data_IF_350585177048
#
_entry.id   IF_350585177048
#
_cell.length_a   1.000
_cell.length_b   1.000
_cell.length_c   1.000
_cell.angle_alpha   90.00
_cell.angle_beta   90.00
_cell.angle_gamma   90.00
#
_symmetry.space_group_name_H-M   'P 1'
#
loop_
_entity.id
_entity.type
_entity.pdbx_description
1 polymer ?
#
# COMPACT_ATOMS: atom_id res chain seq x y z
N UNK A 1 -4.65 -3.53 11.55
CA UNK A 1 -4.88 -3.39 10.90
C UNK A 1 -5.90 -4.23 10.29
N UNK A 2 -5.02 -6.03 10.62
CA UNK A 2 -5.74 -7.12 10.26
C UNK A 2 -7.15 -7.09 11.09
N UNK A 3 -7.85 -7.07 12.36
CA UNK A 3 -9.10 -6.87 12.89
C UNK A 3 -9.92 -6.14 12.08
N UNK A 4 -9.63 -5.04 11.90
CA UNK A 4 -10.06 -3.63 10.76
C UNK A 4 -10.89 -4.67 9.83
N UNK A 5 -9.64 -4.72 9.15
CA UNK A 5 -9.82 -5.58 7.63
C UNK A 5 -11.41 -6.99 7.74
N UNK A 6 -11.22 -7.38 9.05
CA UNK A 6 -12.58 -8.52 9.59
C UNK A 6 -13.59 -8.06 9.47
N UNK A 7 -13.88 -7.11 10.62
CA UNK A 7 -14.88 -6.68 11.44
C UNK A 7 -15.33 -5.59 9.99
N UNK A 8 -14.92 -4.86 9.57
CA UNK A 8 -14.92 -4.27 7.66
C UNK A 8 -15.85 -4.98 6.58
N UNK A 9 -14.69 -6.30 6.20
CA UNK A 9 -15.39 -6.99 5.94
C UNK A 9 -16.34 -8.15 6.17
N UNK A 10 -16.91 -8.43 7.10
CA UNK A 10 -18.03 -8.95 7.83
C UNK A 10 -19.42 -8.23 7.34
N UNK A 11 -19.27 -6.86 7.80
CA UNK A 11 -20.69 -6.67 7.12
C UNK A 11 -20.81 -6.21 5.80
N UNK A 12 -19.86 -6.30 4.77
CA UNK A 12 -19.52 -5.99 3.36
C UNK A 12 -20.04 -7.12 2.67
N UNK A 13 -19.29 -7.99 3.09
CA UNK A 13 -19.06 -9.35 2.19
C UNK A 13 -19.54 -10.87 2.95
N UNK A 14 -20.41 -10.75 4.28
CA UNK A 14 -20.97 -11.76 4.96
C UNK A 14 -20.05 -12.42 5.77
N UNK A 15 -20.83 -12.41 6.86
CA UNK A 15 -20.06 -12.97 8.16
C UNK A 15 -19.19 -14.49 7.63
N UNK A 16 -20.14 -15.42 7.33
CA UNK A 16 -19.60 -16.87 7.05
C UNK A 16 -19.03 -16.77 6.15
N UNK A 17 -18.25 -16.01 5.18
CA UNK A 17 -17.17 -16.08 4.30
C UNK A 17 -15.85 -15.55 5.47
N UNK A 18 -15.91 -14.99 6.14
CA UNK A 18 -14.90 -14.30 7.10
C UNK A 18 -14.45 -14.95 7.90
N UNK A 19 -15.74 -15.76 8.36
CA UNK A 19 -15.36 -17.07 9.26
C UNK A 19 -14.42 -18.10 8.86
N UNK A 20 -14.84 -18.53 7.23
CA UNK A 20 -14.32 -19.64 6.86
C UNK A 20 -12.53 -18.70 6.42
N UNK A 21 -12.70 -17.58 5.74
CA UNK A 21 -11.12 -17.29 5.69
C UNK A 21 -10.19 -16.70 7.28
N UNK A 22 -10.62 -16.78 8.40
CA UNK A 22 -10.68 -16.69 10.10
C UNK A 22 -9.89 -17.74 9.74
N UNK A 23 -10.86 -19.38 9.70
CA UNK A 23 -10.15 -20.54 10.25
C UNK A 23 -9.08 -21.31 9.41
N UNK A 24 -9.19 -20.34 8.50
CA UNK A 24 -8.23 -20.85 7.14
C UNK A 24 -6.83 -20.05 7.75
N UNK A 25 -6.94 -19.32 8.43
CA UNK A 25 -5.71 -18.74 9.01
C UNK A 25 -4.63 -17.41 8.21
N UNK A 26 -5.69 -17.20 7.39
CA UNK A 26 -5.54 -15.91 6.21
C UNK A 26 -5.21 -14.49 6.69
N UNK A 27 -5.40 -14.61 8.48
CA UNK A 27 -5.50 -12.93 9.03
C UNK A 27 -4.05 -13.39 9.66
N UNK A 28 -3.60 -13.99 10.15
CA UNK A 28 -2.81 -14.26 11.74
C UNK A 28 -1.77 -13.91 11.52
N UNK A 29 -1.08 -13.42 10.34
CA UNK A 29 0.17 -12.81 10.40
C UNK A 29 -0.09 -11.58 10.39
N UNK A 30 1.04 -10.58 10.80
CA UNK A 30 1.44 -9.03 10.34
C UNK A 30 0.80 -8.94 9.09
N UNK A 31 0.15 -7.95 8.99
CA UNK A 31 -0.72 -7.24 7.55
C UNK A 31 0.87 -6.51 6.62
N UNK A 32 0.91 -7.60 5.68
CA UNK A 32 1.64 -7.39 4.44
C UNK A 32 1.76 -6.14 3.88
N UNK A 33 2.01 -5.22 3.34
CA UNK A 33 1.98 -3.97 2.95
C UNK A 33 2.06 -4.11 0.97
N UNK A 34 2.50 -5.26 0.69
CA UNK A 34 3.14 -5.57 -0.58
C UNK A 34 4.68 -5.26 -0.57
N UNK A 35 5.29 -5.92 -2.02
CA UNK A 35 6.61 -5.11 -2.27
C UNK A 35 6.51 -4.04 -2.42
N UNK A 36 7.53 -3.61 -1.72
CA UNK A 36 7.72 -1.90 -1.71
C UNK A 36 8.50 -1.52 -2.93
N UNK A 37 9.67 -2.96 -3.31
CA UNK A 37 10.17 -2.12 -4.65
C UNK A 37 9.90 -1.99 -5.62
N UNK A 38 8.32 -2.18 -6.26
CA UNK A 38 7.28 -2.23 -6.74
C UNK A 38 7.00 -0.35 -7.10
N UNK A 39 7.10 0.00 -5.88
CA UNK A 39 6.70 1.34 -5.64
C UNK A 39 7.70 2.60 -6.15
N UNK A 40 7.43 3.41 -6.62
CA UNK A 40 8.15 4.88 -6.96
C UNK A 40 9.07 4.91 -5.82
N UNK A 41 10.29 5.38 -5.77
CA UNK A 41 11.48 5.67 -4.76
C UNK A 41 11.13 7.43 -5.17
N UNK A 42 10.85 7.94 -4.15
CA UNK A 42 10.91 9.49 -3.85
C UNK A 42 12.54 9.80 -3.64
N UNK A 43 12.93 10.78 -4.20
CA UNK A 43 14.24 11.19 -4.56
C UNK A 43 14.54 12.23 -4.03
N UNK A 44 13.22 13.31 -3.76
CA UNK A 44 13.80 14.67 -2.83
C UNK A 44 13.92 14.38 -1.73
N UNK A 45 13.95 15.66 -0.84
CA UNK A 45 14.33 15.84 0.89
C UNK A 45 12.92 16.05 1.41
N UNK A 46 12.92 15.41 2.61
CA UNK A 46 11.53 15.61 3.79
C UNK A 46 11.74 17.32 4.29
N UNK A 47 11.09 17.81 4.79
CA UNK A 47 10.75 18.81 5.58
C UNK A 47 11.81 18.95 6.29
N UNK A 48 12.38 19.77 7.21
CA UNK A 48 13.40 19.72 8.58
C UNK A 48 12.42 19.19 9.63
N UNK A 49 10.74 19.50 9.75
CA UNK A 49 10.49 18.96 10.94
C UNK A 49 9.74 17.32 11.01
N UNK A 50 9.97 17.03 9.76
CA UNK A 50 9.54 15.59 9.55
C UNK A 50 11.01 14.96 10.33
N UNK A 51 11.96 15.32 10.56
CA UNK A 51 13.28 14.71 10.83
C UNK A 51 13.00 13.63 12.59
N UNK A 52 12.32 14.45 13.35
CA UNK A 52 11.97 13.92 14.48
C UNK A 52 11.57 12.33 14.58
N UNK A 53 10.14 12.54 13.39
CA UNK A 53 9.54 11.97 13.26
C UNK A 53 9.72 10.25 11.92
N UNK A 54 10.47 10.87 11.82
CA UNK A 54 11.20 9.54 10.34
C UNK A 54 12.53 8.91 11.89
N UNK A 55 12.82 9.42 12.17
CA UNK A 55 13.66 9.05 13.84
C UNK A 55 12.80 7.87 14.83
N UNK A 56 11.64 8.00 14.67
CA UNK A 56 10.85 7.11 15.58
C UNK A 56 10.34 6.17 14.55
N UNK A 57 10.62 5.66 13.48
CA UNK A 57 10.24 4.65 12.48
C UNK A 57 10.71 3.46 12.96
N UNK A 58 10.08 2.87 13.66
CA UNK A 58 10.64 1.52 14.50
C UNK A 58 10.32 0.36 13.83
N UNK A 59 9.36 0.41 13.41
CA UNK A 59 8.76 -0.99 12.56
C UNK A 59 8.87 -1.01 11.37
N UNK A 60 10.29 -0.84 10.64
CA UNK A 60 10.92 -0.40 9.31
C UNK A 60 10.95 -2.08 9.05
N UNK A 61 11.44 -2.95 9.61
CA UNK A 61 11.74 -4.40 9.63
C UNK A 61 10.43 -5.39 9.14
N UNK A 62 9.37 -4.56 9.51
CA UNK A 62 8.04 -5.18 8.93
C UNK A 62 7.74 -5.09 7.71
N UNK A 63 8.05 -4.24 7.03
CA UNK A 63 8.79 -3.66 5.59
C UNK A 63 8.89 -4.41 4.64
N UNK A 64 8.08 -5.09 3.52
CA UNK A 64 9.37 -6.32 3.03
C UNK A 64 9.66 -5.47 1.07
N UNK A 65 10.78 -5.80 1.33
CA UNK A 65 11.58 -4.94 0.03
C UNK A 65 12.14 -5.90 -0.28
N UNK A 66 12.14 -7.16 -0.28
CA UNK A 66 12.55 -8.51 -0.68
C UNK A 66 11.98 -9.72 0.04
N UNK A 67 11.70 -11.03 -1.01
CA UNK A 67 11.06 -12.42 -0.20
C UNK A 67 9.70 -12.32 -0.42
N UNK A 68 9.52 -13.35 -0.18
CA UNK A 68 8.20 -14.11 -0.56
C UNK A 68 6.62 -13.29 0.41
N UNK A 69 5.55 -13.69 0.27
CA UNK A 69 4.74 -13.05 0.51
C UNK A 69 4.66 -13.78 2.03
N UNK A 70 4.62 -12.24 2.70
CA UNK A 70 4.48 -12.77 4.41
C UNK A 70 3.08 -13.09 5.40
N UNK A 71 2.01 -12.35 4.76
CA UNK A 71 0.96 -12.47 4.82
C UNK A 71 -0.38 -13.23 3.64
N UNK A 72 -1.13 -14.47 4.26
CA UNK A 72 -2.27 -14.59 3.38
C UNK A 72 -3.59 -13.98 3.19
N UNK A 73 -3.19 -12.87 3.85
CA UNK A 73 -4.69 -11.55 3.65
C UNK A 73 -4.93 -11.66 1.74
N UNK A 74 -6.51 -11.86 1.82
CA UNK A 74 -7.10 -11.68 0.50
C UNK A 74 -6.42 -9.87 0.07
N UNK A 75 -6.58 -8.92 0.92
CA UNK A 75 -6.47 -7.94 0.60
C UNK A 75 -4.96 -7.19 0.38
N UNK A 76 -4.97 -7.44 -1.29
CA UNK A 76 -3.46 -6.75 -1.81
C UNK A 76 -3.67 -5.27 -2.44
N UNK A 77 -2.05 -4.91 -1.76
CA UNK A 77 -1.68 -3.40 -2.03
C UNK A 77 -1.84 -3.45 -3.37
N UNK A 78 -2.44 -1.69 -3.60
CA UNK A 78 -2.48 -1.70 -5.45
C UNK A 78 -1.43 -2.02 -6.37
N UNK A 79 0.02 -1.68 -5.53
CA UNK A 79 0.77 -1.39 -6.36
C UNK A 79 1.56 -3.28 -6.82
N UNK A 80 1.09 -4.06 -6.15
CA UNK A 80 0.79 -5.78 -6.43
C UNK A 80 -0.12 -5.80 -7.31
N UNK A 81 -0.91 -5.37 -7.53
CA UNK A 81 -1.91 -5.77 -9.01
C UNK A 81 -1.13 -5.07 -10.30
N UNK A 82 -1.48 -6.30 -11.25
CA UNK A 82 -0.77 -5.95 -12.40
C UNK A 82 -1.32 -4.80 -13.10
N UNK A 83 -2.71 -4.93 -13.38
CA UNK A 83 -3.68 -3.65 -13.72
C UNK A 83 -3.49 -2.21 -13.11
N UNK A 84 -2.60 -1.96 -11.94
CA UNK A 84 -2.18 -0.60 -11.64
C UNK A 84 -0.48 -0.80 -11.46
N UNK A 85 -0.14 -1.79 -11.77
CA UNK A 85 1.18 -1.87 -12.73
C UNK A 85 1.24 -1.05 -13.80
N UNK A 86 0.57 -1.35 -15.04
CA UNK A 86 0.18 -1.32 -16.29
C UNK A 86 -0.34 0.24 -16.13
N UNK A 87 -1.15 0.70 -15.43
CA UNK A 87 -1.51 2.28 -15.59
C UNK A 87 -0.49 3.38 -14.77
N UNK A 88 0.38 2.77 -13.89
CA UNK A 88 2.03 3.87 -13.37
C UNK A 88 2.28 3.71 -14.27
N UNK A 89 2.92 2.48 -15.20
CA UNK A 89 3.95 2.85 -15.97
C UNK A 89 3.62 3.60 -17.13
N UNK A 90 2.33 3.62 -17.73
CA UNK A 90 1.56 3.96 -18.98
C UNK A 90 1.78 6.06 -18.38
N UNK A 91 1.44 6.16 -17.23
CA UNK A 91 1.15 7.58 -16.55
C UNK A 91 3.15 7.81 -16.70
N UNK A 92 3.51 6.96 -16.32
CA UNK A 92 5.13 7.58 -15.82
C UNK A 92 6.04 7.70 -17.79
N UNK A 93 6.03 6.83 -18.41
CA UNK A 93 6.74 7.03 -19.62
C UNK A 93 5.62 7.17 -20.56
N UNK A 94 4.52 7.06 -20.93
CA UNK A 94 3.95 7.66 -21.57
C UNK A 94 3.12 8.80 -21.90
N UNK A 95 3.19 9.35 -20.60
CA UNK A 95 1.92 10.86 -20.47
C UNK A 95 3.27 11.46 -19.30
N UNK A 96 4.28 11.24 -19.49
CA UNK A 96 5.55 12.19 -19.23
C UNK A 96 5.34 12.84 -17.21
N UNK A 97 4.76 11.66 -16.74
CA UNK A 97 4.19 12.08 -15.32
C UNK A 97 3.11 12.26 -15.40
N UNK A 98 1.99 13.12 -15.91
CA UNK A 98 0.57 13.39 -15.75
C UNK A 98 -0.13 11.83 -15.42
N UNK A 99 -0.95 11.94 -14.08
CA UNK A 99 -1.75 10.90 -13.80
C UNK A 99 -3.17 11.10 -14.87
N UNK A 100 -3.74 10.19 -15.26
CA UNK A 100 -5.04 10.01 -16.04
C UNK A 100 -6.17 10.55 -15.26
N UNK A 101 -7.02 11.59 -15.23
CA UNK A 101 -7.92 11.89 -14.60
C UNK A 101 -7.86 12.53 -13.23
N UNK A 102 -6.44 13.04 -12.65
CA UNK A 102 -6.15 13.97 -11.74
C UNK A 102 -6.53 15.29 -11.86
N UNK A 103 -7.43 15.93 -10.98
CA UNK A 103 -7.64 17.03 -10.73
C UNK A 103 -6.82 17.66 -9.34
N UNK A 104 -6.35 19.14 -9.48
CA UNK A 104 -5.39 19.78 -8.85
C UNK A 104 -6.18 20.96 -8.21
N UNK A 105 -6.53 20.80 -6.71
CA UNK A 105 -7.38 21.86 -5.99
C UNK A 105 -6.09 22.80 -5.20
N UNK A 106 -5.23 22.91 -6.00
CA UNK A 106 -4.08 23.74 -5.23
C UNK A 106 -3.34 25.23 -5.82
N UNK A 107 -2.55 25.67 -5.39
CA UNK A 107 -1.94 26.64 -6.20
C UNK A 107 -0.36 25.84 -6.00
N UNK A 108 0.23 25.04 -6.69
CA UNK A 108 2.05 24.82 -6.52
C UNK A 108 2.82 25.96 -6.36
N UNK A 109 3.32 26.25 -5.71
CA UNK A 109 4.14 27.24 -5.22
C UNK A 109 5.76 27.07 -5.53
N UNK A 110 6.16 26.68 -6.56
CA UNK A 110 7.15 26.52 -7.28
C UNK A 110 7.93 25.54 -8.06
N UNK A 111 8.30 25.28 -8.52
CA UNK A 111 9.39 23.60 -8.99
C UNK A 111 10.29 23.18 -8.62
#
# INVERSE_FOLDING_TARGET
MQDKIKVFSMNHKGREKIEQQIEAHLFDRVFDYGNLTRLTLFRGSHPAVMKDWIARFDWKDQLRYSGPVRSMNPVKSKHDRFKYRIISWIEKYLLFGNRLGEFRNYILLGK
#
